data_IF_426047878387
#
_entry.id   IF_426047878387
#
_cell.length_a   1.000
_cell.length_b   1.000
_cell.length_c   1.000
_cell.angle_alpha   90.00
_cell.angle_beta   90.00
_cell.angle_gamma   90.00
#
_symmetry.space_group_name_H-M   'P 1'
#
loop_
_entity.id
_entity.type
_entity.pdbx_description
1 polymer ?
#
# COMPACT_ATOMS: atom_id res chain seq x y z
N UNK A 1 -45.71 37.56 2.89
CA UNK A 1 -45.10 36.69 3.28
C UNK A 1 -44.61 35.73 1.99
N UNK A 2 -43.34 34.89 1.59
CA UNK A 2 -43.02 34.27 1.08
C UNK A 2 -42.64 34.34 -0.63
N UNK A 3 -41.60 34.92 -0.85
CA UNK A 3 -40.40 34.18 -1.04
C UNK A 3 -40.83 32.56 -2.28
N UNK A 4 -40.48 32.77 -3.13
CA UNK A 4 -38.75 33.13 -3.75
C UNK A 4 -39.38 32.16 -5.33
N UNK A 5 -39.54 32.76 -6.72
CA UNK A 5 -38.29 32.69 -7.88
C UNK A 5 -38.24 30.87 -7.94
N UNK A 6 -37.98 30.25 -8.41
CA UNK A 6 -37.75 29.42 -9.77
C UNK A 6 -37.65 29.33 -10.90
N UNK A 7 -36.07 30.09 -11.30
CA UNK A 7 -36.10 29.70 -12.69
C UNK A 7 -34.32 28.98 -12.70
N UNK A 8 -34.02 28.09 -13.78
CA UNK A 8 -33.13 28.02 -14.54
C UNK A 8 -33.21 26.62 -15.22
N UNK A 9 -34.01 26.32 -16.00
CA UNK A 9 -33.01 26.72 -17.58
C UNK A 9 -32.10 25.97 -17.74
N UNK A 10 -32.10 24.64 -18.25
CA UNK A 10 -31.30 23.98 -19.52
C UNK A 10 -30.38 24.85 -20.15
N UNK A 11 -29.16 23.85 -20.40
CA UNK A 11 -28.16 24.34 -21.24
C UNK A 11 -27.13 23.85 -20.67
N UNK A 12 -25.91 23.19 -21.14
CA UNK A 12 -25.59 22.59 -22.90
C UNK A 12 -24.37 21.83 -22.60
N UNK A 13 -24.45 21.11 -23.89
CA UNK A 13 -22.83 20.32 -23.74
C UNK A 13 -21.94 21.37 -24.93
N UNK A 14 -20.53 21.16 -24.48
CA UNK A 14 -19.39 21.18 -25.35
C UNK A 14 -19.26 22.79 -25.21
N UNK A 15 -17.87 22.65 -25.12
CA UNK A 15 -16.57 23.64 -25.68
C UNK A 15 -15.66 22.74 -25.84
N UNK A 16 -14.50 22.23 -26.67
CA UNK A 16 -13.51 22.12 -26.73
C UNK A 16 -12.65 23.09 -28.23
N UNK A 17 -12.16 23.77 -27.82
CA UNK A 17 -11.28 24.37 -29.29
C UNK A 17 -9.80 24.55 -28.99
N UNK A 18 -9.04 24.04 -29.61
CA UNK A 18 -7.53 24.70 -29.44
C UNK A 18 -7.69 26.12 -30.21
N UNK A 19 -6.52 26.63 -29.53
CA UNK A 19 -6.02 27.86 -31.01
C UNK A 19 -4.83 27.97 -30.50
N UNK A 20 -4.25 28.09 -31.69
CA UNK A 20 -2.36 28.27 -31.93
C UNK A 20 -1.42 29.29 -31.21
N UNK A 21 -0.05 28.96 -31.06
CA UNK A 21 1.01 29.48 -31.27
C UNK A 21 0.86 30.89 -31.33
N UNK A 22 1.33 32.03 -30.50
CA UNK A 22 1.44 33.44 -30.34
C UNK A 22 1.91 34.40 -28.99
N UNK A 23 3.56 34.61 -28.89
CA UNK A 23 4.19 34.75 -27.77
C UNK A 23 3.03 36.24 -27.13
N UNK A 24 2.81 35.69 -26.05
CA UNK A 24 2.37 37.02 -24.93
C UNK A 24 2.90 36.27 -23.46
N UNK A 25 4.16 37.04 -23.25
CA UNK A 25 4.46 36.74 -21.74
C UNK A 25 3.29 36.97 -20.50
N UNK A 26 2.39 35.32 -20.01
CA UNK A 26 1.20 35.52 -19.28
C UNK A 26 2.45 35.42 -18.09
N UNK A 27 2.34 36.48 -17.66
CA UNK A 27 2.70 37.06 -15.56
C UNK A 27 2.29 36.18 -15.16
N UNK A 28 3.17 35.12 -14.31
CA UNK A 28 2.47 34.33 -13.38
C UNK A 28 2.04 34.72 -12.25
N UNK A 29 0.47 34.61 -12.31
CA UNK A 29 0.01 34.87 -11.33
C UNK A 29 0.19 34.23 -10.00
N UNK A 30 0.34 35.15 -8.75
CA UNK A 30 1.04 35.04 -7.59
C UNK A 30 0.54 33.68 -6.81
N UNK A 31 0.20 32.79 -7.59
CA UNK A 31 -0.06 31.15 -7.04
C UNK A 31 0.98 30.32 -7.40
N UNK A 32 2.13 30.77 -8.08
CA UNK A 32 3.42 29.76 -8.51
C UNK A 32 4.47 29.81 -7.43
N UNK A 33 4.47 29.64 -6.71
CA UNK A 33 5.02 29.24 -5.39
C UNK A 33 4.75 27.51 -4.91
N UNK A 34 4.61 26.96 -6.40
CA UNK A 34 4.31 25.61 -6.17
C UNK A 34 5.57 25.26 -6.23
N UNK A 35 6.49 24.99 -4.85
CA UNK A 35 7.35 24.95 -4.41
C UNK A 35 7.79 22.90 -5.43
N UNK A 36 8.79 23.06 -5.96
CA UNK A 36 9.20 22.10 -7.35
C UNK A 36 8.48 20.59 -6.23
N UNK A 37 7.21 20.26 -7.13
CA UNK A 37 6.25 19.31 -6.18
C UNK A 37 7.68 18.05 -6.57
N UNK A 38 8.05 18.20 -4.92
CA UNK A 38 8.74 16.33 -4.82
C UNK A 38 8.13 15.58 -5.34
N UNK A 39 8.18 14.52 -6.71
CA UNK A 39 7.95 13.72 -6.75
C UNK A 39 8.60 12.38 -6.64
N UNK A 40 8.49 11.21 -6.10
CA UNK A 40 9.37 10.57 -6.02
C UNK A 40 9.08 8.75 -6.21
N UNK A 41 9.65 8.21 -6.81
CA UNK A 41 9.55 6.59 -7.46
C UNK A 41 9.73 6.24 -5.98
N UNK A 42 8.83 5.82 -5.17
CA UNK A 42 9.47 4.60 -4.32
C UNK A 42 8.77 3.40 -4.55
N UNK A 43 9.41 2.40 -3.99
CA UNK A 43 8.76 0.83 -3.92
C UNK A 43 8.01 0.40 -2.96
N UNK A 44 7.01 -0.09 -2.72
CA UNK A 44 6.46 -0.76 -2.55
C UNK A 44 6.53 -2.29 -1.75
N UNK A 45 7.15 -2.88 -1.11
CA UNK A 45 7.28 -4.22 -0.89
C UNK A 45 6.59 -4.77 0.46
N UNK A 46 5.96 -5.81 -0.53
CA UNK A 46 5.35 -7.16 0.40
C UNK A 46 5.92 -7.80 1.55
N UNK A 47 5.69 -8.47 2.33
CA UNK A 47 6.39 -8.70 3.52
C UNK A 47 5.53 -10.43 3.83
N UNK A 48 5.41 -11.13 3.06
CA UNK A 48 4.55 -12.09 4.20
C UNK A 48 5.04 -13.71 4.11
N UNK A 49 5.00 -14.08 5.26
CA UNK A 49 5.00 -15.47 5.58
C UNK A 49 4.09 -16.51 6.13
N UNK A 50 3.31 -17.78 5.83
CA UNK A 50 2.19 -18.04 6.03
C UNK A 50 2.96 -19.18 6.56
N UNK A 51 1.64 -19.89 7.26
CA UNK A 51 1.22 -21.84 7.50
C UNK A 51 0.79 -22.24 6.35
N UNK A 52 1.41 -23.29 6.32
CA UNK A 52 1.11 -24.75 5.64
C UNK A 52 1.17 -25.49 6.08
N UNK A 53 0.76 -26.76 5.87
CA UNK A 53 0.97 -28.29 6.64
C UNK A 53 2.09 -28.49 6.74
N UNK A 54 2.71 -29.02 7.90
CA UNK A 54 4.06 -28.98 8.32
C UNK A 54 5.11 -27.85 8.24
N UNK A 55 4.33 -27.09 7.98
CA UNK A 55 5.63 -25.69 7.73
C UNK A 55 5.37 -24.17 8.78
N UNK A 56 5.15 -23.84 9.18
CA UNK A 56 5.14 -22.66 9.96
C UNK A 56 6.81 -21.51 9.37
N UNK A 57 6.02 -20.33 9.34
CA UNK A 57 7.41 -19.46 8.05
C UNK A 57 7.63 -19.64 7.33
N UNK A 58 6.69 -20.24 6.23
CA UNK A 58 6.59 -20.53 4.96
C UNK A 58 6.55 -18.65 4.20
N UNK A 59 7.77 -18.11 3.93
CA UNK A 59 7.80 -17.04 3.26
C UNK A 59 7.63 -17.40 2.05
N UNK A 60 6.61 -16.31 1.64
CA UNK A 60 5.89 -16.77 0.04
C UNK A 60 6.09 -15.40 -0.87
N UNK A 61 6.19 -13.86 0.22
CA UNK A 61 6.85 -12.57 -0.41
C UNK A 61 7.93 -12.01 0.33
N UNK A 62 8.92 -11.65 0.25
CA UNK A 62 9.55 -10.28 0.42
C UNK A 62 10.90 -10.79 1.29
N UNK A 63 11.23 -11.37 2.07
CA UNK A 63 12.14 -11.70 2.88
C UNK A 63 13.33 -11.74 1.75
N UNK A 64 13.51 -11.65 0.52
CA UNK A 64 14.88 -11.48 0.07
C UNK A 64 15.84 -12.76 -0.17
N UNK A 65 15.30 -13.93 0.81
CA UNK A 65 16.35 -15.34 1.15
C UNK A 65 15.52 -16.15 -0.20
N UNK A 66 14.16 -16.04 0.66
CA UNK A 66 13.55 -17.34 0.14
C UNK A 66 12.27 -17.47 -0.63
N UNK A 67 11.78 -16.25 -0.83
CA UNK A 67 10.77 -15.86 -1.41
C UNK A 67 11.21 -14.55 -2.16
N UNK A 68 10.45 -14.32 -3.58
CA UNK A 68 10.67 -13.61 -4.77
C UNK A 68 9.40 -12.20 -4.09
N UNK A 69 10.25 -11.09 -4.06
CA UNK A 69 9.68 -9.81 -4.17
C UNK A 69 8.35 -9.40 -4.43
N UNK A 70 7.75 -9.63 -3.64
CA UNK A 70 6.53 -8.77 -4.21
C UNK A 70 6.84 -7.27 -3.94
N UNK A 71 6.44 -6.25 -5.18
CA UNK A 71 7.08 -5.38 -5.34
C UNK A 71 6.39 -4.34 -5.88
N UNK A 72 6.28 -3.03 -5.82
CA UNK A 72 5.34 -2.05 -7.03
C UNK A 72 6.17 -0.70 -6.76
N UNK A 73 6.59 -0.40 -8.02
CA UNK A 73 6.58 1.29 -8.22
C UNK A 73 5.84 1.96 -7.97
N UNK A 74 6.16 3.15 -7.16
CA UNK A 74 4.41 4.01 -7.12
C UNK A 74 5.33 5.56 -7.23
N UNK A 75 4.31 5.86 -7.96
CA UNK A 75 5.29 7.63 -8.12
C UNK A 75 4.35 8.68 -6.69
N UNK A 76 5.13 8.90 -5.99
CA UNK A 76 4.16 9.86 -4.93
C UNK A 76 4.29 11.23 -5.19
N UNK A 77 3.50 11.74 -5.31
CA UNK A 77 3.81 13.60 -5.16
C UNK A 77 3.46 13.72 -4.08
N UNK A 78 3.49 15.23 -2.92
CA UNK A 78 3.45 15.49 -2.01
C UNK A 78 2.09 16.15 -1.98
N UNK A 79 1.60 15.45 -0.75
CA UNK A 79 -0.02 16.02 -0.44
C UNK A 79 -0.99 15.37 -1.47
N UNK A 80 -0.70 14.93 -2.68
CA UNK A 80 -1.47 14.07 -3.72
C UNK A 80 -1.97 12.45 -2.92
N UNK A 81 -3.56 11.85 -2.72
CA UNK A 81 -3.69 10.85 -3.19
C UNK A 81 -3.15 9.70 -3.80
N UNK A 82 -2.58 8.87 -3.60
CA UNK A 82 -1.67 7.61 -4.27
C UNK A 82 -3.11 6.31 -4.26
N UNK A 83 -3.12 5.55 -4.93
CA UNK A 83 -3.61 4.08 -4.75
C UNK A 83 -2.38 3.31 -4.69
N UNK A 84 -2.35 2.43 -3.85
CA UNK A 84 -1.37 1.18 -4.02
C UNK A 84 -2.24 -0.28 -4.19
N UNK A 85 -1.82 -0.90 -5.10
CA UNK A 85 -2.32 -2.33 -4.79
C UNK A 85 -1.53 -3.42 -5.28
N UNK A 86 -0.91 -4.67 -4.35
CA UNK A 86 0.06 -5.33 -4.28
C UNK A 86 -0.95 -6.93 -4.31
N UNK A 87 -0.38 -7.70 -4.45
CA UNK A 87 -0.88 -9.37 -5.04
C UNK A 87 -0.12 -10.05 -4.60
N UNK A 88 -0.35 -10.84 -3.32
CA UNK A 88 0.94 -11.95 -3.25
C UNK A 88 -0.03 -13.02 -4.01
N UNK A 89 0.59 -13.98 -4.91
CA UNK A 89 0.10 -15.47 -5.42
C UNK A 89 0.23 -16.14 -4.52
N UNK A 90 -0.35 -17.29 -4.20
CA UNK A 90 -0.07 -18.60 -3.45
C UNK A 90 1.05 -19.47 -4.41
N UNK A 91 2.34 -19.77 -4.19
CA UNK A 91 3.16 -20.25 -5.04
C UNK A 91 2.31 -22.10 -5.20
N UNK A 92 2.96 -22.77 -6.07
CA UNK A 92 2.37 -23.83 -6.50
C UNK A 92 3.17 -24.88 -5.60
N UNK A 93 4.29 -24.90 -5.67
CA UNK A 93 5.09 -25.91 -4.66
C UNK A 93 5.48 -24.88 -3.13
N UNK A 94 6.17 -25.82 -2.60
CA UNK A 94 7.19 -25.22 -1.29
C UNK A 94 8.23 -26.37 -1.06
N UNK A 95 9.41 -25.41 -0.49
CA UNK A 95 10.53 -26.73 -0.11
C UNK A 95 10.05 -26.71 1.78
N UNK A 96 10.06 -28.29 2.34
CA UNK A 96 10.26 -28.60 3.59
C UNK A 96 11.19 -29.25 3.72
N UNK A 97 12.62 -29.01 4.28
CA UNK A 97 13.87 -30.05 3.95
C UNK A 97 14.35 -29.53 2.17
N UNK A 98 14.85 -30.88 2.12
CA UNK A 98 15.24 -31.58 0.37
C UNK A 98 13.52 -31.24 -0.27
N UNK A 99 12.95 -31.85 0.41
CA UNK A 99 11.41 -31.90 -0.57
C UNK A 99 10.81 -31.10 -0.67
N UNK A 100 10.22 -30.51 -2.00
CA UNK A 100 8.65 -29.78 -2.51
C UNK A 100 7.56 -31.16 -2.67
N UNK A 101 6.83 -30.10 -1.79
CA UNK A 101 5.88 -30.48 -1.57
C UNK A 101 4.76 -29.04 -2.07
N UNK A 102 3.45 -29.95 -2.45
CA UNK A 102 2.69 -28.82 -3.00
C UNK A 102 1.66 -28.02 -1.98
N UNK A 103 1.51 -26.95 -2.26
CA UNK A 103 0.75 -25.64 -1.70
C UNK A 103 -1.06 -25.57 -1.93
N UNK A 104 -1.68 -26.65 -1.48
CA UNK A 104 -3.14 -26.45 -1.60
C UNK A 104 -3.44 -25.07 -1.02
N UNK A 105 -3.27 -24.55 0.31
CA UNK A 105 -4.23 -23.25 0.78
C UNK A 105 -2.71 -22.88 1.45
N UNK A 106 -2.75 -21.50 2.18
CA UNK A 106 -2.25 -21.10 3.15
C UNK A 106 -3.30 -20.85 4.73
N UNK A 107 -2.99 -21.65 5.30
CA UNK A 107 -3.93 -21.38 6.35
C UNK A 107 -3.98 -20.09 7.39
N UNK A 108 -3.15 -19.01 7.15
CA UNK A 108 -2.66 -17.56 7.89
C UNK A 108 -1.47 -17.27 7.68
N UNK A 109 -1.22 -15.94 7.98
CA UNK A 109 -0.38 -15.02 8.12
C UNK A 109 0.55 -15.51 9.26
N UNK A 110 1.88 -15.65 9.37
CA UNK A 110 3.03 -15.28 10.29
C UNK A 110 3.46 -14.17 10.61
N UNK A 111 3.70 -13.57 9.34
CA UNK A 111 3.98 -11.98 8.94
C UNK A 111 3.11 -11.46 7.72
N UNK A 112 2.90 -10.50 7.62
CA UNK A 112 2.10 -9.88 6.72
C UNK A 112 2.63 -7.89 7.06
N UNK A 113 3.64 -7.66 5.84
CA UNK A 113 3.69 -6.56 6.16
C UNK A 113 3.75 -5.85 5.16
N UNK A 114 3.65 -4.64 4.79
CA UNK A 114 4.15 -3.96 3.66
C UNK A 114 4.75 -2.29 3.76
N UNK A 115 6.12 -2.45 3.35
CA UNK A 115 7.34 -1.38 3.58
C UNK A 115 7.26 -0.13 2.44
N UNK A 116 6.70 1.06 2.54
CA UNK A 116 7.08 2.53 1.46
C UNK A 116 8.69 2.32 1.76
N UNK A 117 9.86 1.35 0.79
CA UNK A 117 10.83 1.67 0.62
C UNK A 117 11.21 3.42 0.76
N UNK A 118 12.17 3.85 1.54
CA UNK A 118 13.04 4.80 1.28
C UNK A 118 12.09 6.42 1.40
N UNK A 119 10.72 6.29 1.34
CA UNK A 119 9.69 7.09 1.49
C UNK A 119 10.18 8.44 2.31
N UNK A 120 10.39 8.07 3.64
CA UNK A 120 10.60 8.77 4.85
C UNK A 120 12.00 9.86 4.18
N UNK A 121 12.91 9.37 3.38
CA UNK A 121 14.30 10.36 2.93
C UNK A 121 13.82 11.33 1.93
N UNK A 122 12.78 11.13 1.51
CA UNK A 122 12.00 12.16 0.27
C UNK A 122 10.74 12.95 0.69
N UNK A 123 10.02 12.40 1.89
CA UNK A 123 8.95 13.31 2.68
C UNK A 123 8.80 13.45 3.90
N UNK A 124 8.49 14.52 5.04
CA UNK A 124 8.98 14.24 6.37
C UNK A 124 7.62 13.50 7.20
N UNK A 125 6.54 13.16 6.54
CA UNK A 125 5.16 12.90 6.87
C UNK A 125 4.60 11.61 5.84
N UNK A 126 4.44 10.07 6.11
CA UNK A 126 3.72 9.47 5.21
C UNK A 126 2.38 9.06 5.87
N UNK A 127 0.82 9.19 5.62
CA UNK A 127 -0.13 8.83 5.95
C UNK A 127 -0.96 7.56 4.82
N UNK A 128 -0.81 6.59 5.55
CA UNK A 128 -2.05 5.40 4.76
C UNK A 128 -3.14 5.47 5.46
N UNK A 129 -4.20 5.42 4.31
CA UNK A 129 -5.63 5.46 4.49
C UNK A 129 -6.08 4.29 3.73
N UNK A 130 -7.64 4.37 3.62
CA UNK A 130 -8.58 2.93 2.73
C UNK A 130 -7.65 1.51 2.67
N UNK A 131 -7.61 1.40 3.75
CA UNK A 131 -6.47 -0.02 3.92
C UNK A 131 -8.01 -1.08 3.34
N UNK A 132 -7.35 -1.75 2.32
CA UNK A 132 -8.61 -3.10 2.29
C UNK A 132 -7.25 -4.59 1.81
N UNK A 133 -7.71 -5.81 2.67
CA UNK A 133 -7.11 -6.59 2.22
C UNK A 133 -8.13 -7.65 1.96
N UNK A 134 -7.99 -8.59 0.94
CA UNK A 134 -9.03 -9.12 0.26
C UNK A 134 -7.93 -10.52 -0.29
N UNK A 135 -8.89 -11.76 0.94
CA UNK A 135 -8.20 -13.24 0.48
C UNK A 135 -9.07 -13.77 -0.90
N UNK A 136 -8.90 -13.89 -1.74
CA UNK A 136 -8.97 -14.72 -3.19
C UNK A 136 -10.70 -13.96 -3.73
N UNK A 137 -10.38 -12.95 -3.28
CA UNK A 137 -11.45 -11.52 -3.61
C UNK A 137 -12.72 -11.18 -2.65
N UNK A 138 -12.09 -12.00 -1.41
CA UNK A 138 -13.13 -11.58 -0.43
C UNK A 138 -12.53 -10.52 0.47
N UNK A 139 -13.06 -9.87 1.06
CA UNK A 139 -12.90 -8.53 1.92
C UNK A 139 -12.37 -9.65 2.94
N UNK A 140 -11.25 -8.95 3.87
CA UNK A 140 -10.71 -9.96 4.83
C UNK A 140 -11.14 -8.81 6.37
N UNK A 141 -11.66 -9.04 7.49
CA UNK A 141 -11.99 -8.31 8.43
C UNK A 141 -10.14 -8.04 8.86
N UNK A 142 -10.15 -6.56 8.58
CA UNK A 142 -8.44 -6.11 9.95
C UNK A 142 -9.32 -5.08 10.91
N UNK A 143 -9.02 -5.18 11.97
CA UNK A 143 -9.37 -4.76 13.27
C UNK A 143 -8.40 -3.63 13.31
N UNK A 144 -6.52 -3.97 13.34
CA UNK A 144 -5.63 -3.23 13.77
C UNK A 144 -4.55 -2.94 12.90
N UNK A 145 -3.98 -1.60 12.07
CA UNK A 145 -3.19 -1.61 11.24
C UNK A 145 -1.81 -1.14 11.73
N UNK A 146 -1.08 -1.66 12.70
CA UNK A 146 0.25 -0.54 12.68
C UNK A 146 0.73 0.14 11.60
N UNK A 147 1.12 2.01 11.59
CA UNK A 147 1.61 1.88 10.76
C UNK A 147 2.53 3.17 11.45
N UNK A 148 3.98 3.11 10.27
CA UNK A 148 5.23 4.23 11.30
C UNK A 148 6.37 3.81 10.82
N UNK A 149 6.97 4.71 11.18
CA UNK A 149 8.79 4.00 11.11
C UNK A 149 9.14 3.10 11.71
N UNK A 150 9.36 2.07 10.93
CA UNK A 150 10.05 0.55 11.59
C UNK A 150 11.64 0.97 12.14
N UNK A 151 11.83 0.27 13.25
CA UNK A 151 13.24 0.31 13.86
C UNK A 151 14.10 1.59 13.70
N UNK A 152 13.69 2.40 14.40
CA UNK A 152 14.81 3.98 13.80
C UNK A 152 15.92 4.00 14.55
N UNK A 153 16.42 2.39 14.98
CA UNK A 153 18.03 2.38 15.47
C UNK A 153 18.31 1.40 14.65
N UNK A 154 17.95 1.06 13.48
CA UNK A 154 18.31 0.22 12.45
C UNK A 154 18.65 0.93 11.26
N UNK A 155 19.90 1.33 10.83
CA UNK A 155 20.08 2.19 9.17
C UNK A 155 19.20 1.59 8.19
N UNK A 156 19.25 0.26 7.66
CA UNK A 156 18.35 -0.18 6.80
C UNK A 156 17.09 0.64 6.46
N UNK A 157 16.19 0.50 7.99
CA UNK A 157 14.79 0.87 7.85
C UNK A 157 14.44 2.31 8.63
N UNK A 158 15.79 2.91 8.87
CA UNK A 158 15.10 4.55 8.91
C UNK A 158 14.52 5.26 8.28
N UNK A 159 15.11 5.07 7.00
CA UNK A 159 13.71 5.84 5.68
C UNK A 159 12.84 5.09 5.17
N UNK A 160 12.32 4.09 6.10
CA UNK A 160 11.09 3.12 5.29
C UNK A 160 9.85 3.66 6.14
N UNK A 161 8.82 3.59 5.35
CA UNK A 161 7.58 3.67 6.30
C UNK A 161 6.90 2.02 5.83
N UNK A 162 6.38 1.07 7.04
CA UNK A 162 5.91 0.35 7.55
C UNK A 162 3.92 0.28 7.69
N UNK A 163 3.14 -0.44 6.75
CA UNK A 163 1.80 -0.78 7.42
C UNK A 163 2.62 -2.61 8.21
N UNK A 164 1.96 -2.33 8.92
CA UNK A 164 2.04 -4.34 9.89
C UNK A 164 0.69 -4.19 10.43
N UNK A 165 0.19 -5.27 9.16
CA UNK A 165 -1.32 -5.95 9.94
C UNK A 165 -0.99 -7.29 10.91
N UNK A 166 0.23 -8.35 10.37
CA UNK A 166 0.45 -9.21 11.41
C UNK A 166 1.55 -9.88 11.24
N UNK A 167 2.23 -10.28 12.86
CA UNK A 167 3.65 -10.40 12.71
C UNK A 167 3.75 -11.22 14.19
N UNK A 168 4.03 -12.39 13.68
CA UNK A 168 4.47 -13.14 15.34
C UNK A 168 5.38 -12.67 15.79
N UNK A 169 6.54 -12.25 15.68
CA UNK A 169 7.64 -12.37 15.97
C UNK A 169 8.64 -10.66 16.37
N UNK A 170 7.26 -9.76 15.82
CA UNK A 170 7.91 -8.58 15.88
C UNK A 170 6.76 -7.85 16.80
N UNK A 171 7.56 -6.68 18.12
CA UNK A 171 7.23 -6.05 18.85
C UNK A 171 5.87 -5.05 17.77
N UNK A 172 4.76 -5.68 18.39
CA UNK A 172 3.41 -5.23 17.79
C UNK A 172 2.73 -4.21 18.63
N UNK A 173 3.41 -2.96 18.73
CA UNK A 173 3.18 -1.97 20.05
C UNK A 173 2.00 -2.66 20.76
N UNK A 174 1.97 -2.63 22.00
CA UNK A 174 0.79 -3.70 22.94
C UNK A 174 0.13 -4.55 22.93
N UNK A 175 0.16 -5.92 23.19
CA UNK A 175 0.03 -7.25 23.17
C UNK A 175 -1.59 -7.23 22.64
N UNK A 176 -2.43 -6.97 22.72
CA UNK A 176 -3.87 -6.89 23.20
C UNK A 176 -4.91 -7.40 22.28
N UNK A 177 -4.21 -6.65 21.06
CA UNK A 177 -5.33 -6.17 19.61
C UNK A 177 -5.29 -6.52 18.54
N UNK A 178 -4.45 -7.89 18.32
CA UNK A 178 -3.57 -7.82 17.11
C UNK A 178 -4.72 -8.71 16.06
N UNK A 179 -4.64 -8.49 14.83
CA UNK A 179 -5.63 -9.04 13.61
C UNK A 179 -5.08 -10.83 13.99
N UNK A 180 -6.16 -11.48 14.01
CA UNK A 180 -6.46 -13.10 13.81
C UNK A 180 -5.80 -13.39 12.48
N UNK A 181 -4.40 -14.11 12.77
CA UNK A 181 -3.60 -14.71 11.72
C UNK A 181 -4.46 -15.58 10.52
N UNK A 182 -5.54 -16.04 11.20
CA UNK A 182 -6.37 -16.83 10.27
C UNK A 182 -7.29 -15.94 9.26
N UNK A 183 -7.64 -15.04 9.60
CA UNK A 183 -7.76 -13.96 8.69
C UNK A 183 -7.11 -13.75 7.34
N UNK A 184 -5.95 -14.15 6.88
CA UNK A 184 -4.95 -14.06 6.19
C UNK A 184 -4.97 -15.45 5.32
N UNK A 185 -5.56 -16.61 5.46
CA UNK A 185 -5.69 -17.64 4.81
C UNK A 185 -6.31 -17.25 3.29
N UNK A 186 -6.03 -18.11 2.34
CA UNK A 186 -5.76 -17.74 1.21
C UNK A 186 -5.27 -19.13 0.38
N UNK A 187 -6.20 -19.37 -0.66
CA UNK A 187 -5.89 -20.33 -1.98
C UNK A 187 -5.22 -19.73 -3.05
N UNK A 188 -5.97 -18.79 -3.48
CA UNK A 188 -5.13 -18.05 -4.70
C UNK A 188 -4.24 -17.03 -4.62
N UNK A 189 -5.06 -16.25 -3.84
CA UNK A 189 -4.41 -14.87 -3.69
C UNK A 189 -4.18 -14.13 -2.45
N UNK A 190 -4.02 -13.64 -2.23
CA UNK A 190 -3.74 -12.45 -1.23
C UNK A 190 -3.86 -10.81 -1.58
N UNK A 191 -4.62 -9.90 -2.01
CA UNK A 191 -4.64 -8.39 -2.37
C UNK A 191 -4.49 -7.86 -1.06
N UNK A 192 -3.62 -6.58 -1.42
CA UNK A 192 -3.95 -5.40 -0.15
C UNK A 192 -3.89 -4.42 -1.18
N UNK A 193 -4.49 -3.63 -0.40
CA UNK A 193 -4.46 -1.95 -1.37
C UNK A 193 -4.81 -1.02 0.24
N UNK A 194 -4.27 0.24 -0.42
CA UNK A 194 -4.34 1.24 0.92
C UNK A 194 -4.10 2.88 -0.43
N UNK A 195 -4.71 4.05 -0.02
CA UNK A 195 -3.84 5.09 -0.47
C UNK A 195 -3.03 5.31 0.71
N UNK A 196 -2.15 6.15 -0.05
CA UNK A 196 -0.51 6.82 0.50
C UNK A 196 -1.07 8.31 0.39
N UNK A 197 -0.96 9.50 0.86
CA UNK A 197 -0.69 10.84 0.92
C UNK A 197 0.81 10.67 1.89
N UNK A 198 1.69 11.47 0.97
CA UNK A 198 2.92 12.02 1.14
C UNK A 198 3.12 13.62 1.33
N UNK A 199 4.08 13.96 2.69
CA UNK A 199 4.35 15.61 3.39
C UNK A 199 5.38 15.68 3.43
#
# INVERSE_FOLDING_TARGET
MRISKVAKKSMAVAMAMAVAVGSVAVAPTKDASAAKAKSKKVNARVYFAGNAKGTDCLWIAGDGKTAKAVSKNVTLKKGKKTKVTLTIKKPAKYKVGSKSKKLKKVTGATVCTVDLVNVLGSFKKVKCSGITVKADGKKVKVKKVYQGSFEKNKPASKNNWRLSFYNKWGNQGDNSKTNNAKAFAFKKKLTISFTVVAK
#
